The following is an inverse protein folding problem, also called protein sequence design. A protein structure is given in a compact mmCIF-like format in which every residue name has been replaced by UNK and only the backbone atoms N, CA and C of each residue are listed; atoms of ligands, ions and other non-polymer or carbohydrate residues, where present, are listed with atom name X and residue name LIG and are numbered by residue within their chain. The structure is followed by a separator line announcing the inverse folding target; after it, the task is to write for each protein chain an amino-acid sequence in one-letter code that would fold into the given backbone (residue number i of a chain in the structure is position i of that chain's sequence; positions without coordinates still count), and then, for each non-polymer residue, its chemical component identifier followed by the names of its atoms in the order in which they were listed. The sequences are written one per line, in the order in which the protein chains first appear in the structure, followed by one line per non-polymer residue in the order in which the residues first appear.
data_IF_329644123535
#
_entry.id   IF_329644123535
#
_cell.length_a   1.000
_cell.length_b   1.000
_cell.length_c   1.000
_cell.angle_alpha   90.00
_cell.angle_beta   90.00
_cell.angle_gamma   90.00
#
_symmetry.space_group_name_H-M   'P 1'
#
loop_
_entity.id
_entity.type
_entity.pdbx_description
1 polymer ?
#
# COMPACT_ATOMS: atom_id res chain seq x y z
N UNK A 1 -16.65 -11.56 6.27
CA UNK A 1 -16.02 -10.92 5.92
C UNK A 1 -14.62 -10.54 5.19
N UNK A 2 -14.84 -10.58 3.87
CA UNK A 2 -13.76 -9.44 3.45
C UNK A 2 -13.39 -8.16 3.79
N UNK A 3 -12.07 -8.34 4.44
CA UNK A 3 -11.77 -6.56 4.68
C UNK A 3 -10.95 -6.17 3.65
N UNK A 4 -11.52 -5.52 2.58
CA UNK A 4 -10.62 -4.97 1.01
C UNK A 4 -10.06 -3.76 1.66
N UNK A 5 -8.89 -3.55 1.70
CA UNK A 5 -7.63 -2.51 1.75
C UNK A 5 -7.84 -1.56 0.45
N UNK A 6 -8.24 -0.25 0.32
CA UNK A 6 -8.43 0.30 -0.95
C UNK A 6 -7.64 1.25 -0.74
N UNK A 7 -5.91 1.64 -1.20
CA UNK A 7 -4.92 2.22 -0.70
C UNK A 7 -5.99 4.03 -1.23
N UNK A 8 -6.51 3.97 -2.56
CA UNK A 8 -6.79 5.54 -2.69
C UNK A 8 -8.14 5.99 -1.75
N UNK A 9 -9.39 4.65 -1.43
CA UNK A 9 -10.20 5.11 -0.33
C UNK A 9 -9.68 4.88 1.04
N UNK A 10 -8.30 4.53 1.55
CA UNK A 10 -8.43 4.12 3.10
C UNK A 10 -7.46 5.41 3.11
N UNK A 11 -6.35 6.11 2.50
CA UNK A 11 -5.60 6.64 2.51
C UNK A 11 -6.20 8.29 2.31
N UNK A 12 -7.08 8.18 1.05
CA UNK A 12 -7.38 9.55 0.52
C UNK A 12 -6.24 9.93 -0.42
N UNK A 13 -5.52 9.48 -0.98
CA UNK A 13 -4.43 9.29 -2.06
C UNK A 13 -4.83 9.16 -3.08
N UNK A 14 -4.41 9.89 -4.01
CA UNK A 14 -4.55 9.47 -5.77
C UNK A 14 -3.94 8.40 -5.99
N UNK A 15 -4.47 7.56 -7.11
CA UNK A 15 -3.73 6.78 -8.08
C UNK A 15 -2.19 6.71 -7.89
N UNK A 16 -1.75 7.49 -8.15
CA UNK A 16 -0.07 7.71 -8.72
C UNK A 16 0.42 7.71 -7.45
N UNK A 17 0.03 8.21 -6.07
CA UNK A 17 0.78 8.07 -5.05
C UNK A 17 0.98 6.21 -4.74
N UNK A 18 -0.68 5.74 -4.74
CA UNK A 18 -0.71 4.52 -4.23
C UNK A 18 0.06 3.41 -5.32
N UNK A 19 0.00 4.14 -6.53
CA UNK A 19 1.06 2.93 -7.18
C UNK A 19 2.46 3.29 -6.75
N UNK A 20 3.12 4.44 -6.30
CA UNK A 20 4.25 4.50 -5.94
C UNK A 20 4.53 3.96 -4.66
N UNK A 21 3.87 3.82 -3.18
CA UNK A 21 3.53 3.13 -2.24
C UNK A 21 3.82 1.41 -2.84
N UNK A 22 2.73 1.08 -3.53
CA UNK A 22 2.83 -0.52 -4.22
C UNK A 22 4.06 -0.88 -4.66
N UNK A 23 5.02 0.14 -5.91
CA UNK A 23 5.89 0.00 -6.35
C UNK A 23 6.89 -0.23 -5.54
N UNK A 24 7.04 0.72 -4.40
CA UNK A 24 8.40 0.79 -3.00
C UNK A 24 7.85 -0.57 -2.49
N UNK A 25 7.21 -1.57 -2.40
CA UNK A 25 6.60 -2.03 -1.16
C UNK A 25 7.68 -3.54 -2.47
N UNK A 26 7.17 -3.68 -3.50
CA UNK A 26 7.04 -4.38 -4.23
C UNK A 26 9.35 -4.64 -4.60
N UNK A 27 9.37 -3.64 -4.82
CA UNK A 27 10.69 -3.03 -4.80
C UNK A 27 11.88 -3.80 -3.70
N UNK A 28 11.13 -3.84 -2.71
CA UNK A 28 11.77 -4.63 -1.04
C UNK A 28 12.12 -3.52 -0.54
N UNK A 29 11.90 -2.49 -0.28
CA UNK A 29 11.76 -1.52 0.83
C UNK A 29 11.73 -1.91 2.15
N UNK A 30 12.42 -1.63 3.12
CA UNK A 30 11.89 -1.31 4.90
C UNK A 30 10.91 -1.04 4.96
N UNK A 31 10.15 -1.63 5.78
CA UNK A 31 9.12 -0.73 6.97
C UNK A 31 9.40 0.83 6.89
N UNK A 32 11.15 1.12 7.44
CA UNK A 32 10.84 2.08 8.19
C UNK A 32 11.47 3.04 6.79
N UNK A 33 11.73 2.39 6.07
CA UNK A 33 12.29 3.45 4.71
C UNK A 33 10.40 3.82 4.26
N UNK A 34 9.71 3.19 4.10
CA UNK A 34 8.79 3.11 3.58
C UNK A 34 7.50 4.42 4.81
N UNK A 35 7.37 4.19 6.05
CA UNK A 35 7.01 5.50 6.73
C UNK A 35 8.11 6.35 6.82
N UNK A 36 9.02 6.42 6.20
CA UNK A 36 10.14 7.46 6.18
C UNK A 36 9.40 8.86 4.74
N UNK A 37 9.07 7.72 3.82
CA UNK A 37 8.93 8.45 2.61
C UNK A 37 7.09 8.55 2.62
N UNK A 38 6.34 8.04 3.52
CA UNK A 38 4.74 7.76 3.08
C UNK A 38 4.17 7.84 4.37
N UNK A 39 4.49 8.14 5.41
CA UNK A 39 3.92 8.24 6.54
C UNK A 39 2.92 9.21 6.55
N UNK A 40 3.54 10.56 6.15
CA UNK A 40 2.70 11.38 5.97
C UNK A 40 1.11 11.68 5.46
N UNK A 41 1.30 10.08 4.26
CA UNK A 41 -0.11 10.21 3.85
C UNK A 41 -0.91 9.04 4.93
N UNK A 42 -0.33 8.56 5.88
CA UNK A 42 -1.25 7.88 6.92
C UNK A 42 -0.76 6.34 7.03
N UNK A 43 0.64 6.14 6.10
CA UNK A 43 0.64 4.38 6.34
C UNK A 43 1.12 4.48 7.63
N UNK A 44 1.13 3.18 7.74
CA UNK A 44 1.48 2.47 8.82
C UNK A 44 2.29 1.37 8.90
N UNK A 45 3.10 0.45 9.85
CA UNK A 45 3.46 -0.84 9.27
C UNK A 45 2.43 -1.85 9.58
N UNK A 46 1.51 -2.21 10.12
CA UNK A 46 0.41 -2.86 10.24
C UNK A 46 -0.74 -2.74 8.53
N UNK A 47 -0.84 -1.70 7.89
CA UNK A 47 -0.84 -1.38 6.89
C UNK A 47 -0.12 -2.13 5.29
N UNK A 48 1.33 -1.73 5.67
CA UNK A 48 2.37 -2.25 5.23
C UNK A 48 2.24 -3.77 4.61
N UNK A 49 1.63 -4.57 5.90
CA UNK A 49 1.76 -5.95 5.91
C UNK A 49 0.23 -6.45 5.33
N UNK A 50 -0.27 -5.95 5.49
CA UNK A 50 -2.14 -5.76 4.54
C UNK A 50 -1.61 -5.98 3.46
N UNK A 51 -1.18 -4.78 2.81
CA UNK A 51 -0.35 -4.60 1.50
C UNK A 51 0.13 -5.89 0.93
N UNK A 52 1.47 -5.76 1.66
CA UNK A 52 2.23 -6.95 1.18
C UNK A 52 1.51 -8.50 0.73
N UNK A 53 0.40 -8.67 1.76
CA UNK A 53 -0.46 -10.10 1.36
C UNK A 53 -0.79 -9.98 0.47
N UNK A 54 -1.86 -8.71 0.14
CA UNK A 54 -2.76 -8.61 -1.26
C UNK A 54 -1.81 -8.63 -2.17
N UNK A 55 -1.05 -7.91 -2.37
CA UNK A 55 -0.02 -8.16 -3.77
C UNK A 55 0.33 -9.98 -3.87
N UNK A 56 0.34 -10.36 -3.47
CA UNK A 56 0.83 -11.57 -3.30
C UNK A 56 -0.50 -12.23 -3.87
N UNK A 57 -1.75 -12.00 -3.35
CA UNK A 57 -2.49 -12.67 -2.97
C UNK A 57 -4.19 -12.27 -4.66
N UNK A 58 -3.86 -10.84 -5.05
CA UNK A 58 -4.63 -10.29 -5.76
C UNK A 58 -3.89 -9.95 -6.49
N UNK A 59 -2.60 -9.51 -6.69
CA UNK A 59 -1.51 -8.79 -7.04
C UNK A 59 -1.61 -6.98 -7.18
N UNK A 60 -0.16 -6.60 -7.70
CA UNK A 60 -0.41 -4.77 -7.86
C UNK A 60 -1.67 -4.16 -8.44
N UNK A 61 -2.27 -4.43 -9.36
CA UNK A 61 -3.05 -3.56 -10.13
C UNK A 61 -4.50 -3.75 -9.09
N UNK A 62 -4.65 -4.79 -8.62
CA UNK A 62 -6.15 -4.82 -7.85
C UNK A 62 -5.68 -4.39 -6.61
N UNK A 63 -4.77 -4.23 -5.86
CA UNK A 63 -4.66 -3.97 -4.69
C UNK A 63 -4.36 -2.20 -4.90
N UNK A 64 -3.87 -1.52 -5.95
CA UNK A 64 -4.00 -0.36 -6.67
C UNK A 64 -5.46 0.08 -6.21
N UNK A 65 -6.36 -0.87 -7.35
CA UNK A 65 -7.81 -0.18 -7.66
C UNK A 65 -8.57 -0.50 -6.52
N UNK A 66 -8.36 -0.99 -5.55
CA UNK A 66 -9.54 -1.11 -4.52
C UNK A 66 -9.37 0.12 -3.49
#
# INVERSE_FOLDING_TARGET
MEMIVNLVGTLGISNYWATLIVNAIMAGDTVTQLLAVFGSFGLTSTLISILRDLIKKIGKQQTIAY
#
